data_IF_910523746220
#
_entry.id   IF_910523746220
#
_cell.length_a   1.000
_cell.length_b   1.000
_cell.length_c   1.000
_cell.angle_alpha   90.00
_cell.angle_beta   90.00
_cell.angle_gamma   90.00
#
_symmetry.space_group_name_H-M   'P 1'
#
loop_
_entity.id
_entity.type
_entity.pdbx_description
1 polymer ?
#
# COMPACT_ATOMS: atom_id res chain seq x y z
N UNK A 1 -7.42 2.39 12.13
CA UNK A 1 -6.48 3.84 11.36
C UNK A 1 -7.18 4.43 11.93
N UNK A 2 -6.99 5.76 12.91
CA UNK A 2 -7.66 6.88 13.13
C UNK A 2 -7.14 7.72 12.20
N UNK A 3 -8.19 8.88 12.03
CA UNK A 3 -7.89 10.14 10.93
C UNK A 3 -6.77 10.92 11.32
N UNK A 4 -5.72 10.73 12.60
CA UNK A 4 -4.99 11.73 13.22
C UNK A 4 -3.72 11.32 12.55
N UNK A 5 -3.57 9.40 12.45
CA UNK A 5 -2.46 9.08 11.92
C UNK A 5 -2.09 9.19 10.50
N UNK A 6 -2.78 9.14 9.70
CA UNK A 6 -3.26 9.52 8.32
C UNK A 6 -2.50 11.26 8.00
N UNK A 7 -2.66 11.95 8.84
CA UNK A 7 -2.40 13.72 8.54
C UNK A 7 -0.93 13.56 8.89
N UNK A 8 -0.88 13.08 10.02
CA UNK A 8 1.12 13.11 10.28
C UNK A 8 1.92 12.75 9.87
N UNK A 9 1.11 11.37 9.18
CA UNK A 9 2.00 10.59 7.67
C UNK A 9 2.22 11.66 6.53
N UNK A 10 1.15 12.41 6.08
CA UNK A 10 1.09 13.35 4.91
C UNK A 10 1.80 14.86 5.06
N UNK A 11 2.16 14.84 6.95
CA UNK A 11 3.29 16.39 7.02
C UNK A 11 4.00 15.85 6.84
N UNK A 12 4.67 14.55 7.17
CA UNK A 12 5.79 13.93 6.74
C UNK A 12 6.21 13.55 5.38
N UNK A 13 5.50 14.11 4.43
CA UNK A 13 6.23 14.06 2.99
C UNK A 13 5.95 12.70 2.63
N UNK A 14 5.45 11.68 3.22
CA UNK A 14 5.22 9.95 2.77
C UNK A 14 4.24 10.01 2.19
N UNK A 15 3.91 10.33 0.94
CA UNK A 15 2.85 9.91 -0.18
C UNK A 15 4.04 8.39 -0.85
N UNK A 16 3.41 7.60 -0.23
CA UNK A 16 3.89 6.19 -0.67
C UNK A 16 2.65 5.56 -1.75
N UNK A 17 3.41 6.16 -3.07
CA UNK A 17 3.47 5.63 -4.11
C UNK A 17 4.25 5.88 -4.81
N UNK A 18 5.09 4.97 -4.63
CA UNK A 18 6.23 4.28 -5.48
C UNK A 18 6.42 3.27 -5.97
N UNK A 19 5.10 3.27 -6.23
CA UNK A 19 4.63 2.00 -7.97
C UNK A 19 4.31 2.94 -8.80
N UNK A 20 4.63 4.14 -8.71
CA UNK A 20 3.49 5.05 -10.10
C UNK A 20 4.72 5.92 -10.70
N UNK A 21 6.26 5.62 -10.21
CA UNK A 21 7.09 6.11 -10.63
C UNK A 21 7.56 5.31 -11.82
N UNK A 22 7.79 6.06 -13.29
CA UNK A 22 8.55 5.44 -14.13
C UNK A 22 9.70 4.48 -13.82
N UNK A 23 10.31 3.74 -14.50
CA UNK A 23 11.55 2.68 -13.36
C UNK A 23 12.84 3.48 -13.72
N UNK A 24 12.88 4.74 -15.16
CA UNK A 24 13.90 5.75 -14.95
C UNK A 24 13.78 6.66 -13.72
N UNK A 25 13.12 7.05 -12.93
CA UNK A 25 13.08 8.10 -11.83
C UNK A 25 13.30 6.98 -10.54
N UNK A 26 12.75 5.85 -10.48
CA UNK A 26 13.44 4.96 -9.63
C UNK A 26 15.19 4.57 -9.66
N UNK A 27 15.67 4.05 -10.61
CA UNK A 27 17.20 4.28 -10.70
C UNK A 27 17.05 6.09 -10.76
N UNK A 28 17.14 6.94 -11.27
CA UNK A 28 17.41 8.06 -10.86
C UNK A 28 18.14 8.32 -9.35
N UNK A 29 16.60 7.93 -8.62
CA UNK A 29 16.34 7.90 -6.95
C UNK A 29 17.51 7.22 -6.64
N UNK A 30 17.47 6.67 -6.99
CA UNK A 30 18.49 5.45 -6.86
C UNK A 30 20.31 5.45 -6.73
N UNK A 31 20.39 6.31 -7.86
CA UNK A 31 21.73 7.02 -7.88
C UNK A 31 22.00 8.17 -7.26
N UNK A 32 20.66 8.81 -6.40
CA UNK A 32 21.58 10.03 -6.08
C UNK A 32 21.59 9.74 -4.59
N UNK A 33 21.73 8.88 -3.78
CA UNK A 33 22.73 8.85 -2.55
C UNK A 33 24.56 8.27 -2.63
N UNK A 34 24.45 8.34 -4.04
CA UNK A 34 26.26 8.02 -4.39
C UNK A 34 26.48 8.85 -5.16
N UNK A 35 26.10 9.80 -5.84
CA UNK A 35 26.44 11.39 -6.30
C UNK A 35 26.44 12.36 -4.99
N UNK A 36 25.11 12.25 -4.20
CA UNK A 36 25.68 13.05 -2.66
C UNK A 36 26.81 12.75 -2.00
N UNK A 37 27.05 11.49 -1.92
CA UNK A 37 28.14 11.07 -0.87
C UNK A 37 29.82 11.84 -1.72
N UNK A 38 30.03 11.29 -2.79
CA UNK A 38 31.21 11.71 -3.73
C UNK A 38 30.89 13.57 -3.74
N UNK A 39 29.81 14.24 -3.67
CA UNK A 39 29.65 15.65 -3.43
C UNK A 39 30.12 16.27 -2.20
N UNK A 40 29.65 14.87 -0.98
CA UNK A 40 30.55 15.72 0.23
C UNK A 40 31.71 15.31 0.14
N UNK A 41 32.13 14.04 -0.02
CA UNK A 41 33.71 13.53 -0.28
C UNK A 41 34.47 14.70 -0.67
N UNK A 42 34.17 15.36 -1.86
CA UNK A 42 35.02 16.24 -3.02
C UNK A 42 35.68 17.54 -1.96
N UNK A 43 35.02 18.35 -1.42
CA UNK A 43 35.63 19.20 -0.69
C UNK A 43 36.18 18.50 0.67
N UNK A 44 36.19 17.31 1.23
CA UNK A 44 37.08 16.74 1.80
C UNK A 44 38.52 16.68 1.57
N UNK A 45 38.08 15.91 0.37
CA UNK A 45 39.74 15.56 -0.33
C UNK A 45 40.56 17.05 -0.72
N UNK A 46 39.69 18.05 -1.51
CA UNK A 46 40.12 19.47 -1.70
C UNK A 46 40.86 19.82 -0.75
N UNK A 47 40.43 19.70 0.81
CA UNK A 47 40.89 20.43 1.92
C UNK A 47 42.22 19.43 2.74
N UNK A 48 42.10 18.01 2.02
CA UNK A 48 43.00 17.13 3.14
C UNK A 48 44.52 16.62 2.45
N UNK A 49 44.07 16.54 0.40
CA UNK A 49 44.95 16.04 -0.21
C UNK A 49 44.63 16.60 -1.39
N UNK A 50 44.78 18.02 -2.00
CA UNK A 50 44.41 18.28 -3.25
C UNK A 50 45.19 17.80 -4.54
N UNK A 51 46.42 17.26 -4.16
CA UNK A 51 46.75 16.19 -5.02
C UNK A 51 46.05 15.52 -5.80
N UNK A 52 45.18 14.53 -5.18
CA UNK A 52 44.36 14.04 -5.32
C UNK A 52 43.32 13.74 -6.77
N UNK A 53 43.29 15.12 -6.89
CA UNK A 53 42.41 15.69 -7.88
C UNK A 53 43.50 15.67 -9.45
N UNK A 54 44.83 15.80 -9.32
CA UNK A 54 45.88 15.48 -10.24
C UNK A 54 45.80 14.03 -11.29
N UNK A 55 45.55 12.85 -10.20
CA UNK A 55 45.56 11.74 -10.04
C UNK A 55 44.36 10.84 -11.50
N UNK A 56 44.79 10.56 -12.54
CA UNK A 56 44.02 10.12 -13.18
C UNK A 56 42.94 8.84 -13.07
N UNK A 57 43.02 8.23 -12.09
CA UNK A 57 42.58 7.22 -11.56
C UNK A 57 41.14 7.81 -11.37
N UNK A 58 41.72 8.90 -10.37
CA UNK A 58 40.39 9.38 -9.73
C UNK A 58 39.27 10.61 -10.46
N UNK A 59 40.28 11.46 -11.81
CA UNK A 59 39.19 11.99 -12.57
C UNK A 59 38.58 11.00 -13.61
N UNK A 60 38.80 9.86 -13.78
CA UNK A 60 38.41 8.74 -13.97
C UNK A 60 37.43 8.21 -13.83
N UNK A 61 37.36 8.50 -12.23
CA UNK A 61 36.19 7.47 -11.78
C UNK A 61 35.21 9.00 -11.54
N UNK A 62 35.35 10.46 -11.10
CA UNK A 62 34.15 11.29 -11.45
C UNK A 62 33.70 11.62 -12.46
N UNK A 63 34.51 10.99 -14.24
CA UNK A 63 33.41 11.22 -15.31
C UNK A 63 33.08 9.70 -15.14
N UNK A 64 33.50 8.73 -14.96
CA UNK A 64 32.66 7.56 -14.93
C UNK A 64 30.93 7.65 -14.34
N UNK A 65 31.17 8.74 -12.54
CA UNK A 65 30.05 9.24 -12.03
C UNK A 65 29.00 9.83 -12.98
N UNK A 66 29.70 10.67 -13.98
CA UNK A 66 28.69 12.02 -14.27
C UNK A 66 28.40 11.17 -15.43
N UNK A 67 28.65 9.98 -16.19
CA UNK A 67 28.27 9.31 -17.46
C UNK A 67 27.32 8.04 -16.71
N UNK A 68 27.21 7.46 -15.68
CA UNK A 68 26.59 7.07 -15.05
C UNK A 68 25.42 7.46 -14.41
N UNK A 69 25.80 8.49 -13.96
CA UNK A 69 24.33 9.58 -13.73
C UNK A 69 23.83 10.12 -14.77
N UNK A 70 24.13 10.66 -15.77
CA UNK A 70 23.83 10.80 -16.85
C UNK A 70 22.88 9.61 -17.67
N UNK A 71 23.57 8.53 -18.36
CA UNK A 71 23.19 7.43 -18.25
C UNK A 71 21.63 6.85 -17.36
N UNK A 72 21.38 7.14 -16.13
CA UNK A 72 20.46 6.58 -15.31
C UNK A 72 19.17 7.51 -15.52
N UNK A 73 19.40 9.24 -16.10
CA UNK A 73 18.43 9.60 -16.32
C UNK A 73 17.60 9.60 -17.79
N UNK A 74 18.88 9.45 -18.89
CA UNK A 74 19.20 9.68 -20.37
C UNK A 74 18.29 8.40 -20.57
N UNK A 75 18.29 7.18 -20.15
CA UNK A 75 18.22 5.95 -20.67
C UNK A 75 16.54 5.24 -20.50
N UNK A 76 15.97 4.94 -21.33
CA UNK A 76 14.38 4.27 -21.31
C UNK A 76 14.79 2.98 -20.57
N UNK A 77 14.94 2.49 -19.81
CA UNK A 77 14.84 1.70 -18.73
C UNK A 77 13.53 0.92 -19.10
N UNK A 78 12.51 1.43 -18.93
CA UNK A 78 11.28 0.71 -19.22
C UNK A 78 10.79 0.03 -20.72
N UNK A 79 12.27 0.37 -21.44
CA UNK A 79 12.11 -0.04 -22.59
C UNK A 79 13.25 -1.83 -22.73
N UNK A 80 14.09 -1.51 -21.96
CA UNK A 80 14.60 -2.36 -21.61
C UNK A 80 14.60 -3.71 -21.29
N UNK A 81 15.40 -4.88 -21.37
CA UNK A 81 15.29 -6.09 -20.72
C UNK A 81 15.25 -5.81 -19.33
N UNK A 82 14.22 -6.64 -18.83
CA UNK A 82 14.57 -6.27 -17.27
C UNK A 82 15.61 -6.41 -16.23
N UNK A 83 16.71 -7.13 -16.63
CA UNK A 83 17.65 -6.96 -15.47
C UNK A 83 18.57 -5.42 -16.24
N UNK A 84 18.44 -4.65 -17.23
CA UNK A 84 19.31 -3.46 -18.11
C UNK A 84 19.63 -2.77 -16.46
N UNK A 85 19.16 -2.56 -15.67
CA UNK A 85 19.26 -1.51 -14.93
C UNK A 85 20.37 -1.91 -14.10
N UNK A 86 20.53 -3.00 -13.79
CA UNK A 86 22.05 -3.77 -13.04
C UNK A 86 23.08 -3.09 -13.65
N UNK A 87 22.89 -2.26 -14.65
CA UNK A 87 24.15 -1.98 -15.53
C UNK A 87 24.95 -0.72 -14.44
N UNK A 88 23.94 -0.30 -14.05
CA UNK A 88 24.30 1.08 -12.99
C UNK A 88 24.97 0.67 -12.00
N UNK A 89 24.76 -0.17 -11.05
CA UNK A 89 25.13 -0.46 -9.80
C UNK A 89 26.39 -1.15 -9.95
N UNK A 90 26.83 -1.56 -10.96
CA UNK A 90 27.91 -2.85 -11.68
C UNK A 90 29.05 -0.81 -11.95
N UNK A 91 28.20 -0.22 -12.73
CA UNK A 91 29.00 0.55 -13.16
C UNK A 91 29.55 1.68 -11.75
N UNK A 92 28.71 1.92 -10.76
CA UNK A 92 29.07 2.48 -9.36
C UNK A 92 30.41 1.76 -8.66
N UNK A 93 30.39 0.58 -8.52
CA UNK A 93 31.37 -0.50 -8.17
C UNK A 93 32.80 0.22 -8.57
N UNK A 94 32.85 -0.02 -10.28
CA UNK A 94 33.71 1.11 -11.11
C UNK A 94 34.20 2.27 -10.27
N UNK A 95 33.60 3.04 -10.63
CA UNK A 95 33.43 4.51 -10.27
C UNK A 95 34.11 4.64 -8.52
N UNK A 96 33.53 3.69 -7.91
CA UNK A 96 34.13 3.73 -6.28
C UNK A 96 35.06 3.45 -6.65
N UNK A 97 36.07 1.88 -7.14
CA UNK A 97 37.33 1.55 -7.41
C UNK A 97 37.93 2.36 -8.20
N UNK A 98 37.47 3.29 -8.83
CA UNK A 98 38.51 3.81 -9.46
C UNK A 98 38.89 5.31 -8.26
N UNK A 99 37.78 6.17 -7.77
CA UNK A 99 38.22 7.34 -7.00
C UNK A 99 38.50 6.70 -5.39
N UNK A 100 38.47 5.27 -5.00
CA UNK A 100 39.46 4.52 -4.28
C UNK A 100 40.68 4.20 -4.44
N UNK A 101 40.98 4.11 -5.68
CA UNK A 101 42.63 3.77 -6.34
C UNK A 101 43.13 5.73 -6.21
N UNK A 102 42.20 6.29 -7.11
CA UNK A 102 43.26 7.31 -6.85
C UNK A 102 43.25 8.23 -5.45
N UNK A 103 42.30 8.22 -4.46
CA UNK A 103 42.09 8.73 -2.93
C UNK A 103 42.21 7.95 -2.62
N UNK A 104 43.00 7.08 -2.11
CA UNK A 104 43.28 5.80 -1.28
C UNK A 104 43.81 6.64 0.22
N UNK A 105 44.82 7.23 0.03
CA UNK A 105 45.73 7.62 1.16
C UNK A 105 44.81 8.87 2.09
N UNK A 106 44.17 9.68 1.25
CA UNK A 106 43.54 10.79 1.46
C UNK A 106 42.32 10.58 2.43
N UNK A 107 41.11 9.48 2.09
CA UNK A 107 40.03 9.40 2.77
C UNK A 107 39.84 7.66 2.85
N UNK A 108 40.46 6.81 3.85
CA UNK A 108 39.98 5.60 4.20
C UNK A 108 38.83 5.50 3.89
N UNK A 109 37.52 6.28 3.98
CA UNK A 109 36.12 6.01 4.00
C UNK A 109 35.64 5.47 2.58
N UNK A 110 36.19 6.22 1.15
CA UNK A 110 35.58 5.95 0.08
C UNK A 110 35.43 4.41 -0.39
N UNK A 111 35.85 3.19 0.28
CA UNK A 111 35.38 2.26 0.27
C UNK A 111 33.98 1.75 0.92
N UNK A 112 33.45 2.19 1.76
CA UNK A 112 32.61 2.11 2.31
C UNK A 112 30.71 2.40 1.52
N UNK A 113 31.86 3.49 0.66
CA UNK A 113 30.27 3.94 -0.81
C UNK A 113 29.99 2.51 -1.25
N UNK A 114 30.90 1.29 -1.37
CA UNK A 114 30.15 0.68 -1.64
C UNK A 114 28.90 -0.39 -1.25
N UNK A 115 28.80 0.23 0.06
CA UNK A 115 27.51 0.22 0.79
C UNK A 115 26.22 0.37 -0.02
N UNK A 116 26.24 1.78 -0.92
CA UNK A 116 24.96 1.85 -2.10
C UNK A 116 24.22 1.29 -3.06
N UNK A 117 25.83 0.60 -3.75
CA UNK A 117 25.57 -0.44 -5.05
C UNK A 117 25.24 -1.70 -4.50
N UNK A 118 25.74 -1.93 -3.06
CA UNK A 118 25.06 -3.30 -2.32
C UNK A 118 23.92 -3.31 -2.41
N UNK A 119 23.34 -2.16 -1.71
CA UNK A 119 21.84 -2.23 -0.95
C UNK A 119 20.69 -1.67 -2.29
N UNK A 120 20.96 -1.25 -3.23
CA UNK A 120 20.80 -1.44 -4.37
C UNK A 120 20.11 -3.04 -5.66
N UNK A 121 21.54 -3.75 -5.27
CA UNK A 121 21.45 -4.88 -5.96
C UNK A 121 20.41 -5.81 -4.97
N UNK A 122 20.36 -5.62 -3.55
CA UNK A 122 19.51 -6.39 -2.33
C UNK A 122 18.30 -5.61 -2.61
N UNK A 123 17.68 -4.42 -2.92
CA UNK A 123 16.68 -4.08 -2.62
C UNK A 123 15.74 -4.51 -4.09
N UNK A 124 16.79 -4.72 -5.03
CA UNK A 124 16.21 -5.14 -6.40
C UNK A 124 15.10 -5.95 -6.75
N UNK A 125 15.51 -7.22 -5.74
CA UNK A 125 14.81 -8.29 -5.57
C UNK A 125 14.89 -9.46 -7.11
N UNK A 126 15.58 -8.97 -8.03
CA UNK A 126 15.92 -9.59 -8.97
C UNK A 126 16.79 -11.19 -8.74
N UNK A 127 16.84 -12.22 -9.50
CA UNK A 127 17.59 -12.67 -8.92
C UNK A 127 18.59 -12.72 -7.77
N UNK A 128 18.36 -12.86 -6.49
CA UNK A 128 19.04 -12.91 -5.20
C UNK A 128 20.07 -13.16 -4.95
N UNK A 129 20.38 -14.24 -5.58
CA UNK A 129 21.85 -14.91 -5.75
C UNK A 129 22.81 -14.58 -6.29
N UNK A 130 22.45 -14.18 -8.00
CA UNK A 130 22.81 -13.51 -8.40
C UNK A 130 23.42 -11.94 -7.87
N UNK A 131 23.15 -11.31 -7.54
CA UNK A 131 22.76 -9.89 -6.75
C UNK A 131 23.92 -10.25 -5.66
N UNK A 132 23.92 -10.93 -4.97
CA UNK A 132 24.90 -11.15 -3.88
C UNK A 132 26.51 -11.45 -4.10
N UNK A 133 26.25 -12.50 -5.05
CA UNK A 133 27.46 -12.67 -6.19
C UNK A 133 28.70 -11.57 -6.50
N UNK A 134 27.53 -10.55 -7.07
CA UNK A 134 28.10 -9.31 -7.80
C UNK A 134 28.49 -8.42 -7.19
N UNK A 135 27.80 -7.93 -5.69
CA UNK A 135 27.95 -7.30 -4.70
C UNK A 135 29.41 -7.58 -4.34
N UNK A 136 29.08 -9.25 -3.69
CA UNK A 136 30.88 -9.43 -2.94
C UNK A 136 32.12 -9.41 -4.27
N UNK A 137 31.84 -9.93 -5.59
CA UNK A 137 32.74 -9.61 -6.74
C UNK A 137 33.15 -8.19 -6.80
N UNK A 138 32.18 -7.45 -6.68
CA UNK A 138 32.36 -5.96 -6.93
C UNK A 138 32.80 -5.37 -5.69
N UNK A 139 32.83 -5.85 -4.50
CA UNK A 139 33.55 -4.98 -3.41
C UNK A 139 34.92 -5.61 -3.09
N UNK A 140 35.08 -6.72 -3.50
CA UNK A 140 36.65 -7.61 -3.65
C UNK A 140 36.86 -7.05 -4.75
N UNK A 141 36.73 -6.74 -5.79
CA UNK A 141 37.75 -5.90 -7.26
C UNK A 141 37.88 -4.39 -6.63
N UNK A 142 36.88 -3.55 -6.19
CA UNK A 142 37.43 -2.28 -5.59
C UNK A 142 38.39 -2.67 -4.33
N UNK A 143 38.62 -3.58 -3.39
CA UNK A 143 39.00 -3.05 -2.35
C UNK A 143 40.56 -3.17 -2.75
N UNK A 144 40.58 -5.27 -3.74
CA UNK A 144 42.22 -5.69 -4.04
C UNK A 144 42.47 -4.57 -5.35
N UNK A 145 41.90 -4.07 -6.15
CA UNK A 145 42.46 -3.12 -7.00
C UNK A 145 43.60 -2.32 -7.31
N UNK A 146 43.57 -1.52 -5.58
CA UNK A 146 45.13 -0.71 -5.55
C UNK A 146 45.58 -1.66 -5.24
N UNK A 147 45.32 -2.55 -4.25
CA UNK A 147 46.43 -3.40 -3.53
C UNK A 147 47.58 -3.98 -4.71
N UNK A 148 46.79 -4.62 -5.87
CA UNK A 148 47.59 -5.20 -7.35
C UNK A 148 48.09 -4.23 -7.66
N UNK A 149 47.50 -2.69 -8.07
CA UNK A 149 47.88 -2.31 -8.69
C UNK A 149 49.47 -1.54 -7.98
N UNK A 150 49.54 -1.33 -6.54
CA UNK A 150 50.63 -1.64 -5.64
C UNK A 150 51.66 -2.43 -5.35
N UNK A 151 51.55 -3.69 -5.85
CA UNK A 151 52.56 -4.99 -6.36
C UNK A 151 52.42 -5.82 -4.68
N UNK A 152 51.53 -5.28 -4.33
CA UNK A 152 51.22 -6.12 -2.83
C UNK A 152 49.99 -7.08 -2.96
N UNK A 153 50.97 -8.43 -3.20
CA UNK A 153 49.84 -9.86 -3.46
C UNK A 153 50.57 -10.39 -2.11
N UNK A 154 51.41 -10.31 -1.21
CA UNK A 154 51.18 -11.20 -0.03
C UNK A 154 49.97 -11.22 0.63
N UNK A 155 49.77 -12.51 1.03
CA UNK A 155 48.42 -13.37 1.49
C UNK A 155 47.71 -12.32 2.85
N UNK A 156 48.96 -11.43 3.61
CA UNK A 156 48.35 -10.93 4.70
C UNK A 156 48.19 -10.00 4.09
N UNK A 157 48.24 -8.76 3.48
CA UNK A 157 48.10 -7.72 2.43
C UNK A 157 46.54 -7.71 1.60
N UNK A 158 46.05 -9.09 1.22
CA UNK A 158 45.01 -9.04 0.50
C UNK A 158 43.84 -9.96 1.89
N UNK A 159 44.43 -10.32 2.72
CA UNK A 159 43.28 -10.92 3.52
C UNK A 159 42.95 -9.67 4.95
N UNK A 160 43.36 -8.43 5.32
CA UNK A 160 43.03 -7.29 5.62
C UNK A 160 41.74 -6.80 5.20
N UNK A 161 42.20 -6.60 4.37
CA UNK A 161 41.32 -5.81 3.55
C UNK A 161 39.63 -6.97 2.98
N UNK A 162 39.50 -7.62 2.93
CA UNK A 162 38.72 -8.87 3.17
C UNK A 162 37.85 -9.16 3.56
N UNK A 163 37.63 -8.01 5.00
CA UNK A 163 36.34 -8.04 6.09
C UNK A 163 35.54 -7.14 5.23
N UNK A 164 36.25 -5.89 4.38
CA UNK A 164 35.04 -4.97 3.79
C UNK A 164 34.53 -5.78 2.97
N UNK A 165 34.38 -6.57 2.00
CA UNK A 165 33.24 -7.25 1.39
C UNK A 165 32.52 -8.76 2.39
N UNK A 166 32.96 -9.21 3.02
CA UNK A 166 32.21 -9.90 4.09
C UNK A 166 31.15 -8.96 5.02
N UNK A 167 31.42 -8.03 5.05
CA UNK A 167 30.46 -7.04 5.49
C UNK A 167 29.77 -6.41 4.70
N UNK A 168 29.71 -6.43 3.68
CA UNK A 168 28.86 -5.90 2.71
C UNK A 168 27.78 -6.69 2.59
N UNK A 169 28.51 -8.93 2.19
CA UNK A 169 27.76 -9.17 1.69
C UNK A 169 26.38 -9.40 2.82
N UNK A 170 27.20 -9.78 4.12
CA UNK A 170 26.37 -9.76 5.62
C UNK A 170 24.80 -8.37 5.66
N UNK A 171 25.36 -7.20 5.16
CA UNK A 171 24.36 -6.09 4.58
C UNK A 171 23.39 -6.59 3.74
N UNK A 172 24.20 -7.05 2.39
CA UNK A 172 23.58 -7.77 1.39
C UNK A 172 22.03 -8.77 1.51
N UNK A 173 22.76 -9.39 2.68
CA UNK A 173 21.60 -10.30 3.44
C UNK A 173 20.50 -10.10 4.29
N UNK A 174 21.01 -9.09 5.20
CA UNK A 174 19.86 -8.47 5.95
C UNK A 174 18.78 -7.72 4.90
N UNK A 175 19.44 -7.17 4.03
CA UNK A 175 18.17 -6.24 3.65
C UNK A 175 17.14 -7.26 2.39
N UNK A 176 18.02 -7.94 2.08
CA UNK A 176 17.33 -9.04 1.23
C UNK A 176 16.40 -9.91 2.05
N UNK A 177 16.74 -9.96 2.87
CA UNK A 177 15.90 -10.53 4.18
C UNK A 177 14.56 -9.68 4.22
N UNK A 178 14.48 -8.57 4.63
CA UNK A 178 13.34 -7.37 4.80
C UNK A 178 12.81 -7.29 3.54
N UNK A 179 13.36 -6.90 2.53
CA UNK A 179 12.76 -6.99 1.29
C UNK A 179 11.72 -7.97 0.60
N UNK A 180 12.06 -9.65 0.95
CA UNK A 180 11.36 -10.54 1.07
C UNK A 180 10.01 -10.53 1.65
N UNK A 181 10.27 -10.81 2.99
CA UNK A 181 9.41 -10.35 4.46
C UNK A 181 8.41 -9.50 3.50
N UNK A 182 8.24 -8.36 3.16
CA UNK A 182 7.60 -6.89 2.70
C UNK A 182 7.02 -7.28 1.37
N UNK A 183 7.42 -8.18 0.56
CA UNK A 183 6.65 -8.10 -0.89
C UNK A 183 5.18 -9.86 -0.23
N UNK A 184 6.24 -10.52 0.14
CA UNK A 184 5.01 -11.64 0.82
C UNK A 184 4.01 -10.88 2.06
N UNK A 185 4.46 -10.04 2.87
CA UNK A 185 3.56 -9.58 3.40
C UNK A 185 2.28 -8.75 2.86
N UNK A 186 2.85 -7.73 2.48
CA UNK A 186 2.01 -6.84 0.80
C UNK A 186 1.11 -7.80 0.15
N UNK A 187 1.98 -9.34 0.03
CA UNK A 187 0.98 -9.78 -0.96
C UNK A 187 -0.71 -10.68 -0.01
N UNK A 188 -0.40 -11.06 0.81
CA UNK A 188 -0.82 -11.48 1.85
C UNK A 188 -2.29 -10.50 2.13
N UNK A 189 -1.54 -9.33 2.65
CA UNK A 189 -2.65 -8.31 2.93
C UNK A 189 -3.80 -7.97 1.62
N UNK A 190 -3.28 -7.95 0.93
CA UNK A 190 -3.93 -7.68 -0.58
C UNK A 190 -5.11 -8.72 -0.82
N UNK A 191 -4.59 -10.14 -0.39
CA UNK A 191 -5.61 -11.29 -0.86
C UNK A 191 -6.72 -11.22 0.22
N UNK A 192 -6.03 -10.87 1.35
CA UNK A 192 -7.17 -11.05 2.73
C UNK A 192 -8.36 -9.50 2.24
N UNK A 193 -7.47 -8.41 2.14
CA UNK A 193 -8.37 -7.02 1.20
C UNK A 193 -9.52 -7.52 0.04
N UNK A 194 -9.12 -8.47 -0.98
CA UNK A 194 -10.19 -9.01 -1.86
C UNK A 194 -10.71 -9.74 -1.24
N UNK A 195 -10.63 -10.48 -0.22
CA UNK A 195 -11.57 -11.80 0.68
C UNK A 195 -12.58 -10.57 1.60
N UNK A 196 -12.21 -9.86 2.22
CA UNK A 196 -13.08 -8.67 2.79
C UNK A 196 -13.98 -8.43 1.83
N UNK A 197 -13.61 -7.72 0.95
CA UNK A 197 -14.42 -6.80 -0.68
C UNK A 197 -15.59 -7.74 -0.70
N UNK A 198 -15.23 -9.02 -1.12
CA UNK A 198 -16.29 -10.21 -1.37
C UNK A 198 -17.01 -10.61 -0.42
N UNK A 199 -16.65 -10.39 0.72
CA UNK A 199 -17.65 -11.09 1.91
C UNK A 199 -18.63 -9.96 2.55
N UNK A 200 -17.96 -8.67 2.05
CA UNK A 200 -18.66 -7.42 2.00
C UNK A 200 -20.00 -6.99 0.77
N UNK A 201 -19.29 -7.16 -0.20
CA UNK A 201 -20.42 -7.65 -1.05
C UNK A 201 -21.29 -8.64 -1.19
N UNK A 202 -21.35 -9.89 -0.55
CA UNK A 202 -22.52 -11.11 -0.48
C UNK A 202 -23.45 -10.47 0.46
N UNK A 203 -22.75 -10.09 2.09
CA UNK A 203 -23.59 -9.54 3.15
C UNK A 203 -23.98 -9.02 2.35
N UNK A 204 -24.00 -7.24 1.30
CA UNK A 204 -25.09 -6.40 0.70
C UNK A 204 -26.24 -6.86 0.13
N UNK A 205 -25.32 -8.11 -1.35
CA UNK A 205 -26.45 -9.06 -1.72
C UNK A 205 -27.65 -9.78 -1.01
N UNK A 206 -27.24 -10.16 0.07
CA UNK A 206 -28.71 -10.79 0.88
C UNK A 206 -28.90 -10.00 1.86
N UNK A 207 -28.56 -8.78 2.07
CA UNK A 207 -29.72 -7.90 2.69
C UNK A 207 -30.11 -6.99 1.69
N UNK A 208 -29.98 -6.62 0.34
CA UNK A 208 -30.84 -6.48 -0.91
C UNK A 208 -31.61 -7.38 -0.65
N UNK A 209 -31.65 -8.44 -0.72
CA UNK A 209 -32.61 -9.78 -1.28
C UNK A 209 -33.57 -10.06 -0.13
N UNK A 210 -33.22 -9.67 1.48
CA UNK A 210 -33.94 -9.62 2.29
C UNK A 210 -34.61 -8.23 2.50
N UNK A 211 -34.52 -7.29 1.96
CA UNK A 211 -35.08 -6.27 1.41
C UNK A 211 -36.41 -6.47 0.08
N UNK A 212 -35.94 -7.20 -0.97
CA UNK A 212 -36.12 -6.90 -1.73
C UNK A 212 -37.93 -8.11 -1.53
N UNK A 213 -37.62 -9.40 -1.05
CA UNK A 213 -38.30 -10.48 -0.25
C UNK A 213 -39.35 -9.38 0.24
N UNK A 214 -38.91 -8.62 1.73
CA UNK A 214 -40.15 -8.16 2.52
C UNK A 214 -40.47 -6.97 1.50
N UNK A 215 -40.46 -6.44 0.84
CA UNK A 215 -41.03 -5.21 -0.22
C UNK A 215 -41.86 -6.18 -1.03
N UNK A 216 -41.68 -7.21 -1.21
CA UNK A 216 -42.75 -8.13 -2.18
C UNK A 216 -44.38 -9.06 -1.63
N UNK A 217 -43.97 -8.79 -0.06
CA UNK A 217 -45.01 -9.85 0.62
C UNK A 217 -46.16 -8.09 0.80
N UNK A 218 -47.28 -8.48 1.08
CA UNK A 218 -48.55 -7.90 0.69
C UNK A 218 -48.84 -7.62 2.21
N UNK A 219 -48.14 -7.34 3.13
CA UNK A 219 -48.34 -7.10 4.50
C UNK A 219 -47.85 -5.67 4.72
N UNK A 220 -48.93 -5.02 5.37
CA UNK A 220 -48.48 -3.94 5.73
C UNK A 220 -48.07 -3.91 7.12
N UNK A 221 -47.01 -3.44 7.46
CA UNK A 221 -46.31 -3.67 8.86
C UNK A 221 -45.92 -1.91 9.64
N UNK A 222 -46.56 -2.11 10.47
CA UNK A 222 -47.21 -0.76 11.60
C UNK A 222 -46.31 -1.16 12.72
N UNK A 223 -44.84 -0.23 13.07
CA UNK A 223 -45.03 -0.43 14.67
C UNK A 223 -44.49 1.14 15.39
N UNK A 224 -45.57 1.05 16.63
CA UNK A 224 -46.27 1.97 17.45
C UNK A 224 -45.07 1.66 18.49
N UNK A 225 -44.82 3.08 19.15
CA UNK A 225 -44.21 3.00 20.38
C UNK A 225 -44.74 2.42 21.79
N UNK A 226 -44.65 2.54 23.03
CA UNK A 226 -45.49 2.11 24.25
C UNK A 226 -46.62 3.72 24.90
N UNK A 227 -45.98 5.12 23.53
CA UNK A 227 -47.08 5.81 23.28
C UNK A 227 -47.97 6.00 22.49
N UNK A 228 -47.64 5.10 22.07
CA UNK A 228 -48.90 4.94 20.53
C UNK A 228 -48.30 5.56 19.75
N UNK A 229 -47.39 6.33 19.40
CA UNK A 229 -46.94 7.12 18.12
C UNK A 229 -46.16 6.00 17.24
N UNK A 230 -46.33 6.65 15.95
CA UNK A 230 -45.48 5.37 14.71
C UNK A 230 -44.31 5.56 14.92
N UNK A 231 -43.69 4.33 15.05
CA UNK A 231 -41.95 4.52 14.68
C UNK A 231 -41.31 4.17 13.13
N UNK A 232 -42.27 3.19 12.37
CA UNK A 232 -42.27 2.65 11.76
C UNK A 232 -43.34 1.90 10.86
N UNK A 233 -43.15 2.51 9.18
CA UNK A 233 -44.25 2.13 8.26
C UNK A 233 -44.16 1.58 6.77
N UNK A 234 -44.15 0.76 6.42
CA UNK A 234 -43.54 0.24 5.51
C UNK A 234 -44.58 0.42 4.34
N UNK A 235 -44.12 0.56 2.63
CA UNK A 235 -44.58 1.39 1.42
C UNK A 235 -46.43 0.59 1.34
N UNK A 236 -46.34 -0.07 1.68
CA UNK A 236 -48.06 -0.80 1.70
C UNK A 236 -48.97 -0.68 2.64
N UNK A 237 -48.50 -0.42 3.73
CA UNK A 237 -49.14 0.20 5.27
C UNK A 237 -48.96 1.40 5.06
N UNK A 238 -48.23 2.79 4.33
CA UNK A 238 -48.78 3.85 4.00
C UNK A 238 -49.47 4.13 2.95
N UNK A 239 -49.43 3.15 1.87
CA UNK A 239 -51.13 3.50 0.87
C UNK A 239 -52.05 2.85 1.84
N UNK A 240 -52.21 1.93 1.93
CA UNK A 240 -53.44 2.09 3.25
C UNK A 240 -54.02 2.44 4.10
N UNK A 241 -53.28 3.22 4.85
CA UNK A 241 -53.20 4.63 5.90
C UNK A 241 -53.80 5.82 5.23
N UNK A 242 -52.93 5.96 3.97
CA UNK A 242 -53.92 7.38 2.83
C UNK A 242 -55.36 7.14 3.14
N UNK A 243 -55.35 5.73 2.78
CA UNK A 243 -56.86 5.34 1.99
C UNK A 243 -57.76 5.30 3.34
N UNK A 244 -57.30 5.48 4.22
CA UNK A 244 -57.95 5.36 5.81
C UNK A 244 -58.36 6.69 6.36
N UNK A 245 -57.71 8.01 5.57
CA UNK A 245 -57.94 9.33 6.07
C UNK A 245 -58.99 9.87 5.38
N UNK A 246 -59.89 10.62 6.00
CA UNK A 246 -61.24 11.32 5.96
C UNK A 246 -59.95 12.60 4.70
N UNK A 247 -61.06 13.27 3.48
CA UNK A 247 -60.50 14.39 3.21
C UNK A 247 -60.48 15.68 4.30
N UNK A 248 -59.22 16.17 4.22
CA UNK A 248 -59.02 17.26 5.50
C UNK A 248 -58.03 17.08 6.69
N UNK A 249 -57.69 15.89 7.07
CA UNK A 249 -57.25 15.67 8.39
C UNK A 249 -55.83 14.78 8.42
N UNK A 250 -54.51 15.62 8.65
CA UNK A 250 -53.62 14.82 8.80
C UNK A 250 -53.03 14.26 10.26
N UNK A 251 -54.28 13.90 11.41
CA UNK A 251 -53.53 12.96 12.35
C UNK A 251 -55.25 12.70 13.34
N UNK A 252 -55.23 11.65 13.41
CA UNK A 252 -56.68 11.29 14.36
C UNK A 252 -56.30 9.69 15.02
N UNK A 253 -56.40 9.49 16.39
CA UNK A 253 -56.60 8.56 17.56
C UNK A 253 -57.06 7.54 16.69
N UNK A 254 -57.00 6.60 16.92
CA UNK A 254 -57.03 4.74 16.43
C UNK A 254 -58.71 4.30 16.51
N UNK A 255 -59.38 5.07 17.06
CA UNK A 255 -60.60 4.99 18.13
C UNK A 255 -62.09 5.04 16.82
N UNK A 256 -61.52 5.75 16.04
CA UNK A 256 -62.50 6.19 14.56
C UNK A 256 -62.15 5.54 13.65
N UNK A 257 -61.59 4.56 13.42
CA UNK A 257 -61.03 4.31 11.87
C UNK A 257 -62.27 3.26 11.64
N UNK A 258 -63.23 4.02 10.55
CA UNK A 258 -63.71 3.28 9.48
C UNK A 258 -62.87 2.58 8.45
N UNK A 259 -63.20 1.56 8.23
CA UNK A 259 -62.67 0.78 6.72
C UNK A 259 -63.44 1.15 6.07
N UNK A 260 -63.57 1.80 5.02
CA UNK A 260 -64.00 2.11 3.55
C UNK A 260 -63.46 0.96 2.66
N UNK A 261 -64.84 0.11 1.92
CA UNK A 261 -64.04 -0.48 0.88
C UNK A 261 -63.95 0.18 -0.14
N UNK A 262 -63.13 -0.46 -1.70
CA UNK A 262 -62.21 0.53 -2.86
C UNK A 262 -63.32 1.89 -3.01
N UNK A 263 -64.71 1.89 -3.00
CA UNK A 263 -65.44 2.61 -3.82
C UNK A 263 -65.66 3.79 -3.12
N UNK A 264 -64.87 3.74 -1.75
CA UNK A 264 -64.79 5.07 -0.73
C UNK A 264 -66.46 5.55 -0.36
N UNK A 265 -67.51 4.41 -0.37
CA UNK A 265 -69.18 4.87 -0.08
C UNK A 265 -69.37 3.75 0.61
N UNK A 266 -69.51 2.76 1.15
CA UNK A 266 -69.68 2.06 2.25
C UNK A 266 -68.49 1.83 3.58
N UNK A 267 -69.33 1.95 4.76
CA UNK A 267 -68.96 2.01 5.76
C UNK A 267 -68.25 0.56 6.18
N UNK A 268 -67.57 -0.07 6.53
CA UNK A 268 -67.47 -1.51 7.03
C UNK A 268 -67.81 -1.31 8.44
N UNK A 269 -68.77 -1.65 9.18
CA UNK A 269 -68.82 -1.65 10.58
C UNK A 269 -68.28 -2.73 11.37
N UNK A 270 -66.91 -2.37 11.94
CA UNK A 270 -66.47 -3.29 12.78
C UNK A 270 -65.47 -2.80 13.89
N UNK A 271 -66.22 -2.44 14.98
CA UNK A 271 -65.36 -2.14 15.76
C UNK A 271 -64.00 -3.09 16.38
N UNK A 272 -63.17 -2.56 17.40
CA UNK A 272 -61.68 -3.21 17.56
C UNK A 272 -61.81 -4.01 18.27
N UNK A 273 -61.02 -5.30 18.02
CA UNK A 273 -60.28 -6.75 18.59
C UNK A 273 -60.10 -6.16 20.66
N UNK A 274 -61.13 -6.43 21.56
CA UNK A 274 -60.89 -6.83 22.76
C UNK A 274 -60.16 -8.09 23.40
N UNK A 275 -59.37 -8.26 23.85
CA UNK A 275 -58.45 -9.69 23.87
C UNK A 275 -59.06 -10.60 24.95
N UNK A 276 -60.14 -11.24 24.23
CA UNK A 276 -60.53 -12.59 24.45
C UNK A 276 -61.01 -13.74 23.80
N UNK A 277 -59.92 -15.04 23.73
CA UNK A 277 -59.79 -16.11 23.47
C UNK A 277 -61.07 -16.76 22.16
N UNK A 278 -61.16 -18.15 22.11
CA UNK A 278 -60.68 -18.54 20.93
C UNK A 278 -62.08 -19.58 20.12
N UNK A 279 -62.24 -18.56 18.75
CA UNK A 279 -63.00 -19.30 18.08
C UNK A 279 -62.50 -18.67 16.32
N UNK A 280 -62.30 -19.94 15.57
CA UNK A 280 -62.64 -19.57 14.25
C UNK A 280 -61.96 -19.05 13.11
N UNK A 281 -61.02 -19.70 12.01
CA UNK A 281 -60.59 -19.42 11.23
C UNK A 281 -61.52 -18.65 10.30
N UNK A 282 -61.41 -17.52 9.54
CA UNK A 282 -61.79 -17.36 8.16
C UNK A 282 -60.47 -16.71 7.65
N UNK A 283 -60.80 -17.35 6.31
CA UNK A 283 -59.63 -16.96 5.17
C UNK A 283 -59.85 -15.70 4.23
N UNK A 284 -59.36 -15.00 5.17
CA UNK A 284 -58.34 -13.40 4.18
C UNK A 284 -56.73 -12.74 4.96
N UNK A 285 -55.74 -12.49 3.88
CA UNK A 285 -55.11 -12.95 4.65
C UNK A 285 -53.95 -11.33 5.29
N UNK A 286 -54.23 -12.19 6.56
CA UNK A 286 -53.13 -12.01 7.68
C UNK A 286 -52.79 -9.84 7.89
N UNK A 287 -53.82 -9.66 9.01
CA UNK A 287 -53.05 -8.88 10.11
C UNK A 287 -52.73 -10.10 11.23
N UNK A 288 -51.22 -9.73 11.56
CA UNK A 288 -50.95 -10.08 12.69
C UNK A 288 -49.93 -9.47 13.82
N UNK A 289 -50.84 -9.49 14.95
CA UNK A 289 -50.20 -8.54 15.99
C UNK A 289 -49.38 -9.38 16.85
N UNK A 290 -47.91 -9.35 16.62
CA UNK A 290 -46.86 -10.01 17.11
C UNK A 290 -46.36 -9.54 18.30
N UNK A 291 -46.68 -9.36 19.74
CA UNK A 291 -45.22 -8.63 20.43
C UNK A 291 -44.31 -9.63 20.85
N UNK A 292 -43.32 -8.74 20.72
CA UNK A 292 -42.06 -8.81 20.90
C UNK A 292 -41.43 -8.36 22.51
N UNK A 293 -41.14 -9.00 23.53
CA UNK A 293 -40.87 -8.27 24.70
C UNK A 293 -39.68 -7.72 24.76
#
# INVERSE_FOLDING_TARGET
>A
MSSFERRALTLLGIRTHFHEFSLRLKVAITQLPLVISVFIALPLVAAGSPETFGEPAFRLGLGLLAVATAASLAIPWDRLFVPAYWLIPLLDFGVICLLYTGGRDSVTGLSLLCVLPVFWLAWSGAAPWLAGLLSFAGTVLVVWTPLIIAGQTELRDLAAPMLIPFIMLAIFGTVAIVERDTVEQQKQLRAAKVELQESLLESRRSSALLSAVLDTVDVGVLALDRHGEIILMNNPQVINHELTLPVGTTSFVEETLEIFGLDRRRSCHRTPVRPSAPCGVIPSPTTWCGWVP
#
